data_IF_201130211899
#
_entry.id   IF_201130211899
#
_cell.length_a   1.000
_cell.length_b   1.000
_cell.length_c   1.000
_cell.angle_alpha   90.00
_cell.angle_beta   90.00
_cell.angle_gamma   90.00
#
_symmetry.space_group_name_H-M   'P 1'
#
loop_
_entity.id
_entity.type
_entity.pdbx_description
1 polymer ?
#
# COMPACT_ATOMS: atom_id res chain seq x y z
N UNK A 1 -10.80 -7.45 -56.93
CA UNK A 1 -11.16 -6.96 -56.14
C UNK A 1 -10.53 -7.02 -54.77
N UNK A 2 -9.90 -5.92 -53.83
CA UNK A 2 -9.18 -5.71 -52.93
C UNK A 2 -7.84 -5.48 -53.00
N UNK A 3 -7.64 -3.71 -53.27
CA UNK A 3 -6.17 -3.00 -53.87
C UNK A 3 -5.60 -3.44 -52.64
N UNK A 4 -3.88 -3.75 -52.54
CA UNK A 4 -3.19 -3.60 -51.62
C UNK A 4 -2.50 -2.13 -52.05
N UNK A 5 -2.63 -1.16 -50.74
CA UNK A 5 -2.06 -0.06 -51.37
C UNK A 5 -0.79 -0.02 -50.33
N UNK A 6 0.61 -0.54 -50.56
CA UNK A 6 2.01 -0.18 -50.34
C UNK A 6 2.26 1.31 -50.93
N UNK A 7 2.47 2.41 -49.38
CA UNK A 7 2.72 3.42 -49.92
C UNK A 7 3.86 3.85 -48.85
N UNK A 8 4.72 3.75 -49.26
CA UNK A 8 6.14 4.66 -49.23
C UNK A 8 6.03 5.53 -47.22
N UNK A 9 7.94 4.39 -46.65
CA UNK A 9 8.14 5.52 -45.94
C UNK A 9 8.69 6.82 -46.22
N UNK A 10 8.64 8.17 -45.70
CA UNK A 10 9.79 8.95 -45.63
C UNK A 10 10.26 8.98 -43.80
N UNK A 11 11.67 8.76 -44.70
CA UNK A 11 12.68 9.48 -43.23
C UNK A 11 12.96 10.86 -43.21
N UNK A 12 13.14 10.96 -41.59
CA UNK A 12 13.66 11.87 -41.59
C UNK A 12 13.03 13.36 -41.48
N UNK A 13 12.51 14.40 -40.30
CA UNK A 13 13.34 15.65 -40.41
C UNK A 13 13.23 15.63 -38.38
N UNK A 14 13.89 15.71 -37.76
CA UNK A 14 14.61 16.20 -36.48
C UNK A 14 14.47 17.82 -37.14
N UNK A 15 13.98 18.48 -36.82
CA UNK A 15 13.72 20.25 -36.81
C UNK A 15 13.58 20.37 -34.86
N UNK A 16 15.19 20.73 -34.71
CA UNK A 16 15.31 21.94 -34.13
C UNK A 16 15.32 22.94 -33.77
N UNK A 17 13.99 23.12 -33.51
CA UNK A 17 13.60 24.81 -33.85
C UNK A 17 13.95 25.76 -31.87
N UNK A 18 14.97 25.66 -32.03
CA UNK A 18 15.58 26.89 -31.09
C UNK A 18 14.35 28.13 -31.21
N UNK A 19 13.74 28.36 -30.16
CA UNK A 19 12.79 29.97 -30.64
C UNK A 19 12.30 30.25 -29.70
N UNK A 20 12.92 31.02 -28.32
CA UNK A 20 12.18 31.50 -27.30
C UNK A 20 10.72 32.39 -27.47
N UNK A 21 9.82 31.63 -27.42
CA UNK A 21 8.38 32.13 -27.11
C UNK A 21 8.05 31.35 -26.00
N UNK A 22 7.73 32.81 -24.41
CA UNK A 22 7.08 32.05 -23.61
C UNK A 22 5.57 31.52 -23.70
N UNK A 23 6.04 30.02 -23.69
CA UNK A 23 4.59 29.19 -22.85
C UNK A 23 5.51 28.80 -21.70
N UNK A 24 4.41 29.55 -20.84
CA UNK A 24 4.25 29.26 -19.44
C UNK A 24 4.64 27.81 -19.39
N UNK A 25 5.73 26.95 -18.50
CA UNK A 25 5.05 25.76 -18.04
C UNK A 25 4.00 25.76 -17.84
N UNK A 26 3.19 24.81 -18.60
CA UNK A 26 2.41 23.90 -17.87
C UNK A 26 2.92 22.93 -16.88
N UNK A 27 2.90 23.53 -15.71
CA UNK A 27 2.73 23.30 -14.78
C UNK A 27 1.63 22.65 -14.38
N UNK A 28 1.63 21.04 -15.25
CA UNK A 28 0.14 20.56 -14.23
C UNK A 28 0.64 20.88 -13.05
N UNK A 29 -0.41 21.31 -12.35
CA UNK A 29 -0.25 21.84 -11.11
C UNK A 29 -1.35 20.66 -10.45
N UNK A 30 -1.35 19.34 -10.96
CA UNK A 30 -2.22 18.77 -10.27
C UNK A 30 -1.61 18.60 -8.59
N UNK A 31 -1.64 19.70 -7.91
CA UNK A 31 -1.90 19.87 -6.59
C UNK A 31 -3.34 19.89 -6.76
N UNK A 32 -4.05 19.01 -7.47
CA UNK A 32 -5.16 18.18 -7.13
C UNK A 32 -5.02 18.27 -5.58
N UNK A 33 -5.88 18.90 -5.04
CA UNK A 33 -6.27 18.79 -3.33
C UNK A 33 -6.43 17.72 -3.04
N UNK A 34 -5.46 17.08 -2.44
CA UNK A 34 -5.19 15.54 -1.80
C UNK A 34 -5.49 16.05 -0.37
N UNK A 35 -7.30 15.93 -0.32
CA UNK A 35 -8.03 15.58 0.92
C UNK A 35 -6.98 15.11 1.74
N UNK A 36 -6.52 15.16 2.88
CA UNK A 36 -5.91 14.68 4.25
C UNK A 36 -6.41 12.95 4.09
N UNK A 37 -7.60 12.48 3.97
CA UNK A 37 -7.78 11.33 3.48
C UNK A 37 -7.17 10.67 1.86
N UNK A 38 -7.01 10.96 0.91
CA UNK A 38 -5.82 10.72 -0.12
C UNK A 38 -4.43 10.95 0.37
N UNK A 39 -4.15 11.74 0.77
CA UNK A 39 -2.68 11.82 1.28
C UNK A 39 -2.30 10.94 2.51
N UNK A 40 -3.52 10.67 3.27
CA UNK A 40 -3.38 9.06 4.20
C UNK A 40 -3.34 7.72 3.87
N UNK A 41 -4.38 7.38 2.69
CA UNK A 41 -4.45 6.45 2.16
C UNK A 41 -3.19 6.09 0.83
N UNK A 42 -2.51 7.35 0.45
CA UNK A 42 -1.32 6.77 -0.28
C UNK A 42 -0.45 6.55 0.63
N UNK A 43 0.24 7.14 1.62
CA UNK A 43 0.98 6.74 2.95
C UNK A 43 0.50 5.22 3.20
N UNK A 44 0.13 4.70 4.06
CA UNK A 44 -0.66 3.33 4.53
C UNK A 44 -0.17 2.63 3.27
N UNK A 45 -0.56 2.99 1.51
CA UNK A 45 -0.66 1.91 0.59
C UNK A 45 1.14 2.04 0.36
N UNK A 46 1.26 3.00 0.42
CA UNK A 46 2.57 2.67 0.23
C UNK A 46 3.72 1.71 1.33
N UNK A 47 3.44 2.21 2.78
CA UNK A 47 3.55 1.07 4.02
C UNK A 47 3.48 -0.28 3.69
N UNK A 48 1.97 -0.43 3.39
CA UNK A 48 1.85 -1.51 3.22
C UNK A 48 2.45 -2.63 1.82
N UNK A 49 2.76 -1.91 0.96
CA UNK A 49 3.33 -2.47 -0.16
C UNK A 49 4.82 -2.89 -0.04
N UNK A 50 5.43 -2.49 1.27
CA UNK A 50 6.49 -3.15 1.82
C UNK A 50 7.03 -4.21 1.55
N UNK A 51 7.84 -4.97 1.24
CA UNK A 51 8.04 -6.24 0.77
C UNK A 51 9.11 -7.19 1.98
N UNK A 52 8.91 -8.42 2.63
CA UNK A 52 9.99 -8.85 3.29
C UNK A 52 11.13 -9.21 2.59
N UNK A 53 12.59 -8.33 3.54
CA UNK A 53 13.84 -8.61 2.91
C UNK A 53 14.03 -10.65 2.34
N UNK A 54 13.68 -11.45 3.15
CA UNK A 54 13.81 -12.76 3.12
C UNK A 54 12.29 -13.44 3.15
N UNK A 55 12.43 -15.02 2.74
CA UNK A 55 11.32 -15.87 2.97
C UNK A 55 10.82 -16.30 4.08
N UNK A 56 11.78 -16.24 5.02
CA UNK A 56 11.36 -16.49 7.01
C UNK A 56 11.08 -15.87 7.68
N UNK A 57 10.11 -16.48 8.47
CA UNK A 57 9.57 -16.17 10.12
C UNK A 57 10.43 -14.64 10.34
N UNK A 58 11.42 -14.80 10.79
CA UNK A 58 12.32 -13.14 11.03
C UNK A 58 12.11 -12.44 10.45
N UNK A 59 12.20 -12.20 8.80
CA UNK A 59 12.10 -11.36 8.08
C UNK A 59 10.74 -11.01 7.93
N UNK A 60 9.55 -11.99 7.59
CA UNK A 60 8.46 -11.43 7.83
C UNK A 60 7.96 -10.52 9.20
N UNK A 61 7.97 -11.35 10.37
CA UNK A 61 7.88 -10.21 11.40
C UNK A 61 8.74 -9.33 11.39
N UNK A 62 9.78 -9.05 10.91
CA UNK A 62 10.62 -7.74 10.80
C UNK A 62 9.95 -6.62 9.84
N UNK A 63 9.25 -7.00 8.96
CA UNK A 63 8.17 -6.11 7.78
C UNK A 63 6.91 -6.31 8.53
N UNK A 64 6.27 -6.97 9.56
CA UNK A 64 5.83 -6.68 10.35
C UNK A 64 5.59 -5.67 11.13
N UNK A 65 6.77 -5.54 11.96
CA UNK A 65 7.25 -4.51 12.70
C UNK A 65 7.37 -2.86 12.33
N UNK A 66 8.11 -3.38 11.14
CA UNK A 66 7.96 -1.84 10.41
C UNK A 66 7.33 -1.19 9.99
N UNK A 67 6.07 -1.89 9.08
CA UNK A 67 4.92 -1.63 8.73
C UNK A 67 4.07 -1.36 10.17
N UNK A 68 4.02 -1.56 11.23
CA UNK A 68 3.13 -1.47 12.37
C UNK A 68 3.46 -0.11 12.64
N UNK A 69 4.81 0.13 13.12
CA UNK A 69 5.15 1.56 13.92
C UNK A 69 5.32 3.11 12.62
N UNK A 70 5.42 2.43 11.23
CA UNK A 70 5.14 3.15 10.37
C UNK A 70 3.44 3.95 10.66
N UNK A 71 2.76 2.70 10.53
CA UNK A 71 1.40 2.89 10.36
C UNK A 71 0.76 4.16 12.03
N UNK A 72 1.21 3.62 12.72
CA UNK A 72 1.47 4.52 14.20
C UNK A 72 2.07 5.63 14.10
N UNK A 73 2.89 6.30 12.94
CA UNK A 73 2.80 7.68 13.67
C UNK A 73 2.48 8.62 12.39
N UNK A 74 1.48 7.79 11.83
CA UNK A 74 0.98 8.56 10.58
C UNK A 74 -0.19 9.73 11.35
N UNK A 75 -0.47 10.87 10.88
CA UNK A 75 -1.63 11.64 12.04
C UNK A 75 -2.85 11.76 11.41
N UNK A 76 -4.02 11.14 11.71
CA UNK A 76 -5.19 11.05 11.37
C UNK A 76 -5.70 12.32 10.97
N UNK A 77 -5.68 13.37 11.33
CA UNK A 77 -6.39 14.43 11.31
C UNK A 77 -6.92 15.21 10.18
N UNK A 78 -8.38 15.09 10.03
CA UNK A 78 -9.33 15.52 9.10
C UNK A 78 -9.18 14.15 7.84
N UNK A 79 -9.03 13.26 8.57
CA UNK A 79 -8.89 11.66 7.50
C UNK A 79 -10.54 11.17 7.87
N UNK A 80 -11.35 10.44 6.66
CA UNK A 80 -11.91 9.37 6.89
C UNK A 80 -12.27 8.80 7.99
N UNK A 81 -13.13 9.02 8.66
CA UNK A 81 -13.01 7.89 10.13
C UNK A 81 -13.12 6.57 9.71
N UNK A 82 -13.40 5.90 8.44
CA UNK A 82 -13.93 4.34 8.51
C UNK A 82 -12.12 3.91 7.74
N UNK A 83 -11.56 4.96 7.38
CA UNK A 83 -10.36 5.00 6.99
C UNK A 83 -9.55 4.78 8.00
N UNK A 84 -9.14 5.39 9.43
CA UNK A 84 -8.64 5.47 9.89
C UNK A 84 -9.00 4.53 10.85
N UNK A 85 -10.16 3.86 11.12
CA UNK A 85 -10.92 2.95 12.04
C UNK A 85 -10.19 1.72 11.26
N UNK A 86 -9.90 1.25 10.25
CA UNK A 86 -9.87 0.26 9.53
C UNK A 86 -7.82 -0.07 10.00
N UNK A 87 -7.52 1.15 9.50
CA UNK A 87 -5.93 1.14 10.03
C UNK A 87 -5.77 0.93 11.01
N UNK A 88 -6.63 1.23 12.34
CA UNK A 88 -6.32 0.98 13.65
C UNK A 88 -6.36 -0.27 14.44
N UNK A 89 -7.75 -0.66 13.54
CA UNK A 89 -7.51 -2.44 13.54
C UNK A 89 -6.52 -2.97 13.00
N UNK A 90 -6.21 -2.92 11.75
CA UNK A 90 -4.39 -3.69 11.67
C UNK A 90 -3.45 -3.31 12.27
N UNK A 91 -3.60 -2.09 12.86
CA UNK A 91 -2.50 -1.95 13.93
C UNK A 91 -2.64 -3.03 14.57
N UNK A 92 -3.63 -3.22 15.19
CA UNK A 92 -4.07 -4.09 16.83
C UNK A 92 -3.64 -5.55 16.03
N UNK A 93 -4.23 -5.94 15.04
CA UNK A 93 -3.77 -7.05 14.86
C UNK A 93 -2.64 -7.47 14.36
N UNK A 94 -1.67 -6.54 13.85
CA UNK A 94 -0.27 -6.70 13.84
C UNK A 94 0.18 -6.47 15.19
N UNK A 95 0.24 -5.86 16.14
CA UNK A 95 0.43 -5.95 17.15
C UNK A 95 0.37 -7.19 17.72
N UNK A 96 -0.99 -7.81 17.79
CA UNK A 96 -1.07 -9.28 18.62
C UNK A 96 -0.17 -10.40 17.86
N UNK A 97 -0.01 -10.07 16.17
CA UNK A 97 0.97 -10.70 15.78
C UNK A 97 2.85 -10.78 16.30
N UNK A 98 3.28 -9.28 16.78
CA UNK A 98 3.94 -9.07 17.11
C UNK A 98 4.55 -9.77 18.74
N UNK A 99 3.50 -9.39 18.88
CA UNK A 99 3.07 -10.24 20.78
C UNK A 99 3.54 -12.10 20.55
N UNK A 100 3.34 -12.09 19.91
CA UNK A 100 2.77 -13.59 19.63
C UNK A 100 4.15 -14.09 18.79
N UNK A 101 5.28 -13.69 18.03
CA UNK A 101 6.15 -13.76 17.66
C UNK A 101 7.91 -13.61 18.70
N UNK A 102 7.34 -12.55 19.49
CA UNK A 102 8.13 -11.95 20.51
C UNK A 102 8.30 -13.52 21.27
N UNK A 103 7.10 -13.93 21.90
CA UNK A 103 6.82 -15.23 22.47
C UNK A 103 7.48 -16.60 22.32
N UNK A 104 7.55 -16.37 20.47
CA UNK A 104 8.40 -17.92 19.69
C UNK A 104 9.86 -17.32 19.60
N UNK A 105 10.54 -16.04 19.27
CA UNK A 105 12.10 -15.40 18.94
C UNK A 105 12.40 -16.15 20.55
N UNK A 106 12.11 -15.82 21.42
CA UNK A 106 12.65 -16.19 23.10
C UNK A 106 12.98 -17.30 23.38
N UNK A 107 12.04 -18.28 22.80
CA UNK A 107 12.14 -20.02 22.63
C UNK A 107 11.65 -20.82 21.21
N UNK A 108 12.19 -20.72 20.08
CA UNK A 108 11.50 -21.24 18.80
C UNK A 108 10.70 -22.84 19.15
N UNK A 109 11.44 -23.38 20.13
CA UNK A 109 10.98 -25.03 20.40
C UNK A 109 9.52 -24.77 21.12
N UNK A 110 9.26 -23.48 21.29
CA UNK A 110 8.32 -23.84 21.69
C UNK A 110 6.49 -23.74 20.80
N UNK A 111 6.77 -23.21 19.53
CA UNK A 111 5.89 -23.59 18.32
C UNK A 111 5.99 -25.23 17.95
N UNK A 112 7.06 -25.72 17.94
CA UNK A 112 6.71 -27.34 17.81
C UNK A 112 6.21 -28.03 18.81
N UNK A 113 6.83 -27.78 20.53
CA UNK A 113 6.16 -28.04 21.53
C UNK A 113 4.95 -28.08 22.05
N UNK A 114 4.29 -26.95 21.26
CA UNK A 114 2.84 -26.61 21.87
C UNK A 114 1.50 -26.10 20.66
N UNK A 115 1.22 -27.63 20.20
CA UNK A 115 -0.07 -27.09 19.30
C UNK A 115 -0.86 -25.86 19.62
N UNK A 116 -1.07 -25.48 20.62
CA UNK A 116 -1.95 -24.01 21.35
C UNK A 116 -1.21 -23.05 20.92
N UNK A 117 0.42 -22.70 21.12
CA UNK A 117 1.20 -21.45 20.81
C UNK A 117 1.07 -21.28 19.25
N UNK A 118 0.94 -22.69 18.29
CA UNK A 118 1.25 -22.58 17.15
C UNK A 118 -0.34 -22.22 16.35
N UNK A 119 -1.30 -22.70 17.21
CA UNK A 119 -2.96 -22.29 16.29
C UNK A 119 -2.96 -20.73 16.77
N UNK A 120 -2.78 -20.64 17.90
CA UNK A 120 -2.91 -18.87 18.25
C UNK A 120 -1.71 -18.11 17.46
N UNK A 121 -0.42 -18.09 16.89
CA UNK A 121 0.09 -17.31 16.09
C UNK A 121 -0.71 -17.36 15.05
N UNK A 122 -0.94 -18.89 13.96
CA UNK A 122 -1.30 -18.59 13.03
C UNK A 122 -3.03 -18.22 12.97
N UNK A 123 -3.56 -17.94 14.03
CA UNK A 123 -5.01 -17.76 14.19
C UNK A 123 -4.58 -15.69 14.20
N UNK A 124 -3.77 -15.62 14.68
CA UNK A 124 -3.30 -13.88 14.91
C UNK A 124 -2.69 -13.20 13.56
N UNK A 125 -2.33 -14.57 12.19
CA UNK A 125 -1.59 -14.09 11.35
C UNK A 125 -3.11 -14.26 10.30
N UNK A 126 -3.47 -15.07 10.56
CA UNK A 126 -4.98 -14.44 9.79
C UNK A 126 -5.95 -13.52 10.02
N UNK A 127 -6.33 -13.01 11.49
CA UNK A 127 -7.04 -12.03 11.59
C UNK A 127 -6.05 -10.60 11.29
N UNK A 128 -4.86 -10.60 11.45
CA UNK A 128 -4.09 -9.53 10.18
C UNK A 128 -4.14 -9.73 9.05
N UNK A 129 -4.69 -10.93 7.96
CA UNK A 129 -4.43 -10.64 7.02
C UNK A 129 -5.93 -10.62 6.14
N UNK A 130 -6.57 -10.57 7.20
CA UNK A 130 -8.65 -10.47 7.28
C UNK A 130 -8.89 -9.06 7.39
N UNK A 131 -7.93 -8.33 8.49
CA UNK A 131 -7.92 -7.01 8.23
C UNK A 131 -7.27 -5.82 7.15
N UNK A 132 -5.89 -7.03 6.61
CA UNK A 132 -5.87 -6.06 4.81
C UNK A 132 -6.31 -6.24 4.15
N UNK A 133 -7.16 -7.11 3.98
CA UNK A 133 -8.04 -7.19 3.27
C UNK A 133 -9.30 -6.55 2.96
N UNK A 134 -10.21 -5.61 4.38
CA UNK A 134 -11.33 -4.94 4.86
C UNK A 134 -10.47 -3.19 4.50
N UNK A 135 -9.64 -3.15 4.95
CA UNK A 135 -8.64 -2.15 4.60
C UNK A 135 -8.59 -1.76 3.25
N UNK A 136 -8.34 -2.78 2.46
CA UNK A 136 -8.04 -3.01 0.58
C UNK A 136 -9.50 -2.54 0.55
N UNK A 137 -10.46 -3.10 0.71
CA UNK A 137 -11.56 -3.43 0.29
C UNK A 137 -12.46 -2.02 0.54
N UNK A 138 -11.76 -0.93 1.15
CA UNK A 138 -12.31 -0.01 1.52
C UNK A 138 -12.29 1.48 0.30
N UNK A 139 -11.29 0.73 -0.61
CA UNK A 139 -11.07 1.69 -1.72
C UNK A 139 -12.25 2.40 -2.70
N UNK A 140 -13.05 1.01 -2.69
CA UNK A 140 -14.28 1.72 -3.52
C UNK A 140 -15.22 2.35 -2.79
N UNK A 141 -15.33 2.23 -1.96
CA UNK A 141 -16.26 3.03 -0.01
C UNK A 141 -15.83 4.55 -0.58
N UNK A 142 -14.39 4.43 -0.73
CA UNK A 142 -13.09 5.97 -0.14
C UNK A 142 -13.81 6.60 -1.58
N UNK A 143 -13.19 6.05 -2.89
CA UNK A 143 -14.06 6.93 -4.03
C UNK A 143 -15.45 7.00 -4.37
N UNK A 144 -16.07 6.87 -3.62
CA UNK A 144 -17.33 6.85 -3.75
C UNK A 144 -17.88 8.03 -2.89
N UNK A 145 -17.25 8.54 -1.82
CA UNK A 145 -17.41 9.74 -1.02
C UNK A 145 -16.03 10.66 -1.30
N UNK A 146 -15.39 10.61 -1.77
CA UNK A 146 -14.44 10.95 -2.07
C UNK A 146 -14.15 12.05 -3.66
N UNK A 147 -14.77 11.13 -4.35
CA UNK A 147 -14.98 11.83 -5.63
C UNK A 147 -13.62 10.98 -6.51
N UNK A 148 -12.87 9.77 -6.45
CA UNK A 148 -12.46 9.15 -7.00
C UNK A 148 -10.82 9.03 -6.26
N UNK A 149 -9.83 8.36 -7.58
CA UNK A 149 -8.48 8.68 -6.81
C UNK A 149 -7.72 8.22 -6.36
N UNK A 150 -8.09 7.48 -5.23
CA UNK A 150 -7.68 6.27 -4.56
C UNK A 150 -7.17 5.20 -5.61
N UNK A 151 -5.81 4.98 -5.68
CA UNK A 151 -5.02 3.78 -5.98
C UNK A 151 -5.52 2.66 -5.29
N UNK A 152 -5.34 1.53 -5.70
CA UNK A 152 -5.65 0.14 -5.31
C UNK A 152 -4.14 -0.07 -4.34
N UNK A 153 -4.33 -0.66 -3.29
CA UNK A 153 -2.87 -0.78 -2.56
C UNK A 153 -2.47 -2.53 -3.24
N UNK A 154 -0.85 -2.35 -2.75
CA UNK A 154 0.12 -3.12 -3.32
C UNK A 154 -0.06 -4.81 -2.72
N UNK A 155 -0.23 -5.67 -3.83
CA UNK A 155 -0.19 -7.33 -3.14
C UNK A 155 0.91 -7.54 -3.09
#
# INVERSE_FOLDING_TARGET
MRGFTLRAVPVCVVVFACGCFLTKPVTLTETANRTPTHAYWGQVSGILAQKPTGQDIPAYVSLVRTQTEALRGLNPEGVDDALVAAVQDLIRCEAEVLRRADMVDSDPAMLRGSKEMANAFATSNRAAAESKKRLRALQSGLNERHGGGFAPMGG
#
